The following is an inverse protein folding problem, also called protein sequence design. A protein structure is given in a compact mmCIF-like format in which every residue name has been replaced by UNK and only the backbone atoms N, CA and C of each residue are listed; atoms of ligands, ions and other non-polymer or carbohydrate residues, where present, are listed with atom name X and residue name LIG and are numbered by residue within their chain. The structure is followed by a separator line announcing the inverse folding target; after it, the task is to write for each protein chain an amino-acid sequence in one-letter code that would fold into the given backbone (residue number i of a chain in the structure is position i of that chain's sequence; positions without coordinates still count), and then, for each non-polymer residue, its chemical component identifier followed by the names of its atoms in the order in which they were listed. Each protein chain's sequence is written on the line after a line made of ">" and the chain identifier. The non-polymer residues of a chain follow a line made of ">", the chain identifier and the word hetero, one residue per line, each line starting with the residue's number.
data_IF_558077363037
#
_entry.id   IF_558077363037
#
_cell.length_a   1.000
_cell.length_b   1.000
_cell.length_c   1.000
_cell.angle_alpha   90.00
_cell.angle_beta   90.00
_cell.angle_gamma   90.00
#
_symmetry.space_group_name_H-M   'P 1'
#
loop_
_entity.id
_entity.type
_entity.pdbx_description
1 polymer ?
#
# COMPACT_ATOMS: atom_id res chain seq x y z
N UNK A 1 -7.95 -1.58 -13.28
CA UNK A 1 -8.73 -0.08 -12.24
C UNK A 1 -8.16 -0.71 -10.93
N UNK A 2 -7.65 0.52 -10.11
CA UNK A 2 -7.41 0.40 -8.80
C UNK A 2 -8.62 -0.38 -7.98
N UNK A 3 -8.19 -1.19 -7.68
CA UNK A 3 -9.36 -2.14 -6.70
C UNK A 3 -9.58 -1.44 -5.55
N UNK A 4 -10.72 -1.47 -4.84
CA UNK A 4 -11.17 -0.83 -3.72
C UNK A 4 -10.57 -1.41 -2.43
N UNK A 5 -9.95 -2.85 -2.67
CA UNK A 5 -9.49 -3.38 -2.12
C UNK A 5 -7.87 -2.82 -1.33
N UNK A 6 -6.82 -2.60 -2.28
CA UNK A 6 -5.68 -2.28 -2.27
C UNK A 6 -5.93 -0.41 -1.38
N UNK A 7 -7.01 0.19 -1.71
CA UNK A 7 -7.04 1.57 -1.05
C UNK A 7 -7.26 1.07 0.16
N UNK A 8 -8.06 0.23 1.18
CA UNK A 8 -8.76 -0.06 2.20
C UNK A 8 -7.40 -0.92 2.83
N UNK A 9 -6.75 -1.76 2.07
CA UNK A 9 -5.49 -2.18 2.40
C UNK A 9 -4.64 -0.92 2.82
N UNK A 10 -4.14 0.15 1.88
CA UNK A 10 -3.64 1.28 2.20
C UNK A 10 -3.68 2.00 3.45
N UNK A 11 -5.11 2.32 3.19
CA UNK A 11 -5.99 2.93 5.00
C UNK A 11 -5.37 2.13 5.73
N UNK A 12 -5.44 0.67 6.23
CA UNK A 12 -4.99 -0.52 6.99
C UNK A 12 -3.39 -0.18 7.65
N UNK A 13 -2.57 -0.20 5.96
CA UNK A 13 -1.30 0.01 6.49
C UNK A 13 -1.16 1.46 7.32
N UNK A 14 -1.78 2.55 6.83
CA UNK A 14 -1.13 3.85 7.33
C UNK A 14 -1.45 3.96 8.48
N UNK A 15 -2.98 3.24 9.27
CA UNK A 15 -3.37 3.47 10.83
C UNK A 15 -2.55 2.23 11.28
N UNK A 16 -2.17 0.88 11.10
CA UNK A 16 -0.85 0.52 12.07
C UNK A 16 0.23 1.15 12.14
N UNK A 17 0.86 1.95 11.00
CA UNK A 17 1.83 2.29 11.11
C UNK A 17 2.19 3.76 12.18
N UNK A 18 0.96 4.18 11.95
CA UNK A 18 0.32 5.39 12.90
C UNK A 18 -0.02 4.72 14.44
N UNK A 19 -0.59 3.60 14.58
CA UNK A 19 -0.61 3.25 15.92
C UNK A 19 1.27 2.90 16.69
N UNK A 20 2.16 2.10 15.55
CA UNK A 20 3.86 2.46 15.78
C UNK A 20 4.28 3.09 16.37
N UNK A 21 3.96 4.41 15.83
CA UNK A 21 4.46 5.69 15.61
C UNK A 21 4.09 6.50 17.11
N UNK A 22 3.05 6.22 17.29
CA UNK A 22 2.55 6.90 18.28
C UNK A 22 2.80 6.03 19.59
N UNK A 23 3.06 4.62 19.54
CA UNK A 23 3.59 3.88 21.00
C UNK A 23 5.33 4.07 21.12
N UNK A 24 5.93 5.02 19.70
CA UNK A 24 6.95 5.29 20.28
C UNK A 24 6.91 6.72 20.56
N UNK A 25 6.31 6.97 19.93
CA UNK A 25 6.49 8.86 20.44
C UNK A 25 5.89 8.98 21.55
N UNK A 26 5.14 7.55 22.44
CA UNK A 26 4.62 7.52 24.18
C UNK A 26 6.05 7.02 24.99
N UNK A 27 7.05 6.17 24.27
CA UNK A 27 8.13 5.79 24.70
C UNK A 27 8.90 6.82 24.74
N UNK A 28 9.30 8.04 23.91
CA UNK A 28 10.16 9.27 24.05
C UNK A 28 9.80 10.25 25.03
N UNK A 29 8.03 10.40 25.24
CA UNK A 29 7.45 10.84 26.19
C UNK A 29 7.50 10.31 27.76
N UNK A 30 7.68 9.34 27.73
CA UNK A 30 8.21 8.55 29.45
C UNK A 30 9.99 9.14 29.60
N UNK A 31 10.88 8.88 28.41
CA UNK A 31 12.23 9.10 28.36
C UNK A 31 12.15 10.78 28.87
N UNK A 32 11.39 11.51 27.92
CA UNK A 32 11.36 12.91 28.95
C UNK A 32 10.98 13.07 30.23
N UNK A 33 10.28 12.44 30.88
CA UNK A 33 9.85 12.47 32.39
C UNK A 33 11.21 11.80 33.05
N UNK A 34 11.36 10.66 32.47
CA UNK A 34 12.22 10.32 33.40
C UNK A 34 13.88 10.93 33.23
N UNK A 35 14.20 11.79 32.14
CA UNK A 35 15.39 13.04 32.36
C UNK A 35 15.08 14.15 33.28
N UNK A 36 13.84 14.22 33.50
CA UNK A 36 13.05 15.46 34.05
C UNK A 36 13.25 15.27 35.61
N UNK A 37 12.95 14.11 36.05
CA UNK A 37 13.23 13.32 37.38
C UNK A 37 14.61 12.90 37.64
N UNK A 38 15.51 12.81 37.04
CA UNK A 38 16.91 11.90 37.54
C UNK A 38 17.14 13.03 38.46
N UNK A 39 18.41 12.25 39.16
CA UNK A 39 19.21 13.32 39.72
C UNK A 39 20.33 14.42 39.34
N UNK A 40 20.04 15.37 39.77
CA UNK A 40 20.59 16.47 39.26
C UNK A 40 22.44 16.08 39.77
N UNK A 41 23.54 15.67 39.18
CA UNK A 41 24.63 15.29 39.29
C UNK A 41 25.35 16.49 39.41
N UNK A 42 25.24 17.57 39.21
CA UNK A 42 25.75 18.66 39.47
C UNK A 42 25.04 19.59 40.99
N UNK A 43 24.16 19.52 41.18
CA UNK A 43 23.47 19.84 42.42
C UNK A 43 24.04 19.58 43.44
N UNK A 44 25.17 20.46 44.16
CA UNK A 44 25.24 20.17 45.59
C UNK A 44 24.26 20.20 47.00
N UNK A 45 22.96 19.66 46.33
CA UNK A 45 22.08 19.55 47.38
C UNK A 45 21.61 18.02 47.49
N UNK A 46 21.08 17.92 48.80
CA UNK A 46 20.64 16.22 49.09
C UNK A 46 19.62 16.02 47.62
N UNK A 47 19.59 15.42 47.13
CA UNK A 47 18.45 14.66 46.60
C UNK A 47 18.05 12.94 46.54
N UNK A 48 16.64 12.98 47.71
CA UNK A 48 15.78 12.08 47.51
C UNK A 48 15.73 11.33 46.43
N UNK A 49 16.22 10.19 46.30
CA UNK A 49 16.24 9.20 45.16
C UNK A 49 14.51 8.39 45.49
N UNK A 50 14.11 8.51 46.40
CA UNK A 50 13.00 7.20 46.41
C UNK A 50 11.78 8.14 46.32
N UNK A 51 11.64 9.62 46.66
CA UNK A 51 10.80 10.93 46.13
C UNK A 51 10.80 10.88 44.59
N UNK A 52 12.10 11.52 44.17
CA UNK A 52 12.48 11.30 42.83
C UNK A 52 10.89 10.20 41.96
N UNK A 53 11.84 9.09 42.02
CA UNK A 53 11.21 8.02 41.79
C UNK A 53 9.67 7.55 41.66
N UNK A 54 9.07 7.96 43.27
CA UNK A 54 7.87 8.31 43.07
C UNK A 54 7.12 9.60 42.27
N UNK A 55 7.66 10.57 42.08
CA UNK A 55 6.94 11.64 40.99
C UNK A 55 7.28 11.26 39.88
N UNK A 56 8.40 10.75 39.53
CA UNK A 56 8.43 9.44 37.97
C UNK A 56 7.11 9.44 38.04
N UNK A 57 6.83 8.14 38.39
CA UNK A 57 5.71 7.37 38.15
C UNK A 57 4.18 7.59 38.63
N UNK A 58 4.21 8.54 39.48
CA UNK A 58 2.88 9.71 39.17
C UNK A 58 2.65 10.75 38.21
N UNK A 59 4.42 11.18 36.98
CA UNK A 59 3.81 11.97 36.53
C UNK A 59 4.06 10.43 35.03
N UNK A 60 4.40 9.57 34.99
CA UNK A 60 4.21 8.55 33.96
C UNK A 60 2.80 8.38 33.85
N UNK A 61 1.95 8.06 34.69
CA UNK A 61 0.38 7.65 35.23
C UNK A 61 -0.16 8.86 34.65
N UNK A 62 0.23 10.46 35.01
CA UNK A 62 -0.40 11.53 34.47
C UNK A 62 -0.40 11.79 32.99
N UNK A 63 0.61 10.79 32.66
CA UNK A 63 0.94 11.52 31.17
C UNK A 63 -0.13 10.27 29.99
N UNK A 64 -0.25 9.02 30.69
CA UNK A 64 -1.52 8.25 30.32
C UNK A 64 -2.80 8.42 30.40
N UNK A 65 -3.08 9.48 31.55
CA UNK A 65 -4.08 9.70 31.37
C UNK A 65 -4.62 11.02 30.34
N UNK A 66 -3.68 11.73 30.35
CA UNK A 66 -3.31 12.71 29.69
C UNK A 66 -3.69 12.07 28.29
N UNK A 67 -2.58 11.07 27.89
CA UNK A 67 -3.09 10.45 26.33
C UNK A 67 -4.48 10.14 26.09
N UNK A 68 -5.02 9.14 27.40
CA UNK A 68 -6.48 8.63 27.21
C UNK A 68 -7.93 9.82 27.38
N UNK A 69 -7.28 10.73 27.69
CA UNK A 69 -8.80 11.89 28.25
C UNK A 69 -8.57 13.16 27.43
N UNK A 70 -7.05 13.56 27.07
CA UNK A 70 -6.50 15.18 27.12
C UNK A 70 -6.65 15.85 28.06
N UNK A 71 -7.00 15.21 29.37
CA UNK A 71 -6.80 16.05 30.38
C UNK A 71 -6.79 15.05 31.86
N UNK A 72 -6.35 15.43 32.95
CA UNK A 72 -6.40 14.99 34.13
C UNK A 72 -7.58 15.06 34.66
N UNK A 73 -7.81 13.85 36.01
CA UNK A 73 -9.20 13.95 36.38
C UNK A 73 -9.19 14.84 37.33
N UNK A 74 -10.65 15.65 37.83
CA UNK A 74 -10.22 16.71 38.88
C UNK A 74 -10.22 16.31 40.16
N UNK A 75 -9.94 14.97 40.84
CA UNK A 75 -10.07 14.36 41.79
C UNK A 75 -8.36 14.30 42.06
N UNK A 76 -7.35 14.32 41.14
CA UNK A 76 -6.13 13.95 41.93
C UNK A 76 -5.11 15.10 42.20
N UNK A 77 -5.35 15.07 43.44
CA UNK A 77 -3.68 16.01 43.83
C UNK A 77 -2.74 15.40 43.53
N UNK A 78 -2.40 15.85 42.56
CA UNK A 78 -0.73 15.70 41.99
C UNK A 78 0.06 16.76 42.45
N UNK A 79 1.08 16.73 42.96
CA UNK A 79 2.35 17.61 43.05
C UNK A 79 2.43 18.73 41.40
N UNK A 80 3.13 19.82 41.78
CA UNK A 80 2.53 20.70 39.90
C UNK A 80 3.92 20.43 39.79
N UNK A 81 5.08 20.01 39.86
CA UNK A 81 6.18 19.60 39.33
C UNK A 81 5.48 18.09 38.63
N UNK A 82 5.08 17.05 38.75
CA UNK A 82 4.73 16.04 38.40
C UNK A 82 3.55 16.62 37.06
N UNK A 83 2.43 17.58 37.33
CA UNK A 83 2.05 17.88 36.62
C UNK A 83 2.13 18.68 35.51
N UNK A 84 3.06 19.78 35.32
CA UNK A 84 3.79 20.15 34.41
C UNK A 84 4.66 19.55 33.26
N UNK A 85 5.73 18.46 34.05
CA UNK A 85 6.61 17.41 33.41
C UNK A 85 5.77 16.52 32.62
N UNK A 86 4.36 15.95 33.28
CA UNK A 86 3.37 15.46 32.20
C UNK A 86 2.78 16.04 31.70
N UNK A 87 2.19 17.25 31.93
CA UNK A 87 1.76 18.08 30.45
C UNK A 87 2.82 18.58 29.33
N UNK A 88 4.06 18.87 29.84
CA UNK A 88 4.58 19.05 28.67
C UNK A 88 5.32 17.59 27.73
N UNK A 89 5.51 16.42 28.28
CA UNK A 89 5.71 15.24 27.59
C UNK A 89 4.49 14.99 26.98
N UNK A 90 3.24 15.51 27.44
CA UNK A 90 1.86 14.97 26.56
C UNK A 90 1.66 16.32 25.59
N UNK A 91 2.07 17.17 25.52
CA UNK A 91 2.26 18.27 24.49
C UNK A 91 2.93 17.80 23.42
N UNK A 92 4.20 17.48 23.63
CA UNK A 92 5.07 17.20 22.81
C UNK A 92 4.76 15.65 22.19
N UNK A 93 4.22 15.07 22.63
CA UNK A 93 3.83 13.49 22.12
C UNK A 93 2.47 14.06 21.23
N UNK A 94 1.39 14.62 21.95
CA UNK A 94 0.13 14.94 20.90
C UNK A 94 0.82 15.41 19.56
N UNK A 95 1.47 16.59 19.86
CA UNK A 95 2.17 17.50 18.59
C UNK A 95 3.13 16.36 17.70
N UNK A 96 3.74 15.62 17.86
CA UNK A 96 4.40 14.66 17.36
C UNK A 96 3.28 14.01 16.65
N UNK A 97 2.98 12.86 16.96
CA UNK A 97 1.46 11.80 16.28
C UNK A 97 0.38 12.29 15.33
N UNK A 98 0.29 13.29 15.83
CA UNK A 98 -0.39 14.07 14.83
C UNK A 98 0.10 14.42 13.75
N UNK A 99 1.28 14.67 13.71
CA UNK A 99 2.04 15.34 12.52
C UNK A 99 2.34 13.95 11.88
N UNK A 100 2.76 13.23 12.59
CA UNK A 100 3.55 11.97 11.82
C UNK A 100 2.79 11.20 11.33
N UNK A 101 1.09 11.07 11.91
CA UNK A 101 0.10 10.21 11.21
C UNK A 101 -0.33 11.13 9.72
N UNK A 102 -0.10 12.24 9.75
CA UNK A 102 -0.89 12.92 9.05
C UNK A 102 0.15 12.66 7.53
N UNK A 103 1.84 12.42 7.57
CA UNK A 103 2.86 12.19 6.71
C UNK A 103 2.86 10.55 6.41
N UNK A 104 2.04 9.84 7.29
CA UNK A 104 2.42 8.31 7.19
C UNK A 104 0.46 8.47 5.94
N UNK A 105 -0.40 8.86 5.85
CA UNK A 105 -1.24 8.55 5.47
C UNK A 105 -0.61 9.17 3.96
N UNK A 106 0.04 10.21 3.44
CA UNK A 106 0.16 11.01 2.88
C UNK A 106 1.18 9.73 1.70
N UNK A 107 1.99 9.65 2.88
CA UNK A 107 3.17 8.35 2.20
C UNK A 107 2.49 7.03 1.23
N UNK A 108 1.53 6.41 2.42
CA UNK A 108 0.93 5.67 1.37
C UNK A 108 -0.11 5.96 0.34
N UNK A 109 -0.78 7.19 -0.08
CA UNK A 109 -1.33 7.80 -0.92
C UNK A 109 0.21 7.58 -2.23
N UNK A 110 1.15 7.98 -2.01
CA UNK A 110 2.30 8.38 -3.28
C UNK A 110 2.43 6.91 -3.21
N UNK A 111 3.14 5.94 -2.24
CA UNK A 111 3.36 4.57 -2.29
C UNK A 111 2.22 4.00 -3.74
N UNK A 112 1.24 4.40 -3.97
CA UNK A 112 -0.23 4.28 -4.76
C UNK A 112 0.24 4.75 -5.99
N UNK A 113 0.81 5.75 -6.27
CA UNK A 113 0.72 6.36 -7.63
C UNK A 113 2.16 6.10 -8.31
N UNK A 114 3.22 5.42 -7.29
CA UNK A 114 4.00 4.63 -7.37
C UNK A 114 3.98 3.25 -8.69
N UNK A 115 2.63 2.56 -8.58
CA UNK A 115 2.02 1.54 -8.91
C UNK A 115 2.03 1.60 -10.25
N UNK A 116 1.67 3.03 -10.47
CA UNK A 116 1.51 3.86 -12.46
C UNK A 116 2.24 4.11 -12.82
N UNK A 117 3.38 4.45 -11.88
CA UNK A 117 5.20 4.52 -12.45
C UNK A 117 5.49 3.23 -12.73
N UNK A 118 5.25 2.04 -11.93
CA UNK A 118 6.17 0.65 -12.38
C UNK A 118 4.80 0.37 -13.44
N UNK A 119 3.97 0.30 -13.81
CA UNK A 119 3.03 0.15 -14.55
C UNK A 119 3.56 0.64 -16.46
N UNK A 120 3.72 1.68 -16.07
CA UNK A 120 4.45 2.47 -17.24
C UNK A 120 6.23 1.64 -17.28
N UNK A 121 6.48 1.64 -16.76
CA UNK A 121 8.14 1.35 -16.60
C UNK A 121 8.13 0.05 -17.43
N UNK A 122 7.01 -0.76 -17.07
CA UNK A 122 7.01 -2.22 -17.61
C UNK A 122 6.57 -2.03 -19.09
N UNK A 123 5.83 -1.22 -19.62
CA UNK A 123 6.02 -0.70 -21.05
C UNK A 123 6.85 0.02 -21.68
N UNK A 124 7.80 0.56 -21.20
CA UNK A 124 8.51 0.93 -21.19
C UNK A 124 9.99 0.42 -21.88
N UNK A 125 9.96 -1.06 -20.81
CA UNK A 125 10.64 -2.02 -20.74
C UNK A 125 10.60 -2.91 -22.61
N UNK A 126 9.32 -3.14 -22.52
CA UNK A 126 9.36 -3.70 -23.53
C UNK A 126 9.28 -2.88 -24.94
N UNK A 127 9.62 -1.86 -24.94
CA UNK A 127 10.03 -0.73 -25.66
C UNK A 127 11.84 -0.94 -25.72
N UNK A 128 12.12 -1.07 -24.93
CA UNK A 128 13.76 -1.05 -24.89
C UNK A 128 14.19 -2.04 -25.53
N UNK A 129 13.22 -3.07 -25.36
CA UNK A 129 13.78 -4.64 -25.81
C UNK A 129 13.93 -5.16 -27.16
N UNK A 130 12.02 -4.03 -27.76
CA UNK A 130 12.78 -3.94 -29.12
C UNK A 130 13.67 -3.20 -29.23
N UNK A 131 14.42 -2.03 -28.77
CA UNK A 131 15.16 -1.47 -29.58
C UNK A 131 16.35 -2.70 -29.28
N UNK A 132 16.92 -2.94 -28.20
CA UNK A 132 17.55 -4.17 -28.50
C UNK A 132 17.58 -5.21 -29.17
N UNK A 133 16.08 -5.76 -29.58
CA UNK A 133 16.18 -6.51 -30.76
C UNK A 133 16.87 -5.99 -32.07
N UNK A 134 15.99 -5.21 -32.57
CA UNK A 134 16.82 -4.28 -34.20
C UNK A 134 18.00 -4.34 -33.53
N UNK A 135 18.78 -3.69 -32.28
CA UNK A 135 20.31 -3.72 -32.75
C UNK A 135 20.86 -5.37 -32.98
N UNK A 136 20.50 -5.84 -32.14
CA UNK A 136 21.34 -7.21 -32.66
C UNK A 136 20.92 -8.32 -34.27
N UNK A 137 19.44 -7.59 -34.37
CA UNK A 137 19.63 -7.87 -35.87
C UNK A 137 19.99 -7.16 -37.00
N UNK A 138 20.55 -5.86 -36.76
CA UNK A 138 21.38 -4.66 -37.51
C UNK A 138 22.89 -5.46 -37.49
N UNK A 139 23.45 -6.63 -36.64
CA UNK A 139 24.62 -6.97 -35.72
C UNK A 139 25.39 -7.84 -37.82
N UNK A 140 26.41 -7.17 -37.88
CA UNK A 140 27.18 -7.69 -39.53
C UNK A 140 27.27 -9.00 -39.17
N UNK A 141 27.78 -9.61 -37.76
CA UNK A 141 28.68 -11.28 -37.79
C UNK A 141 27.32 -11.61 -36.28
N UNK A 142 26.57 -12.67 -37.29
CA UNK A 142 26.39 -13.94 -35.96
C UNK A 142 27.00 -14.51 -35.44
N UNK A 143 27.17 -14.79 -33.58
CA UNK A 143 27.61 -15.81 -33.01
C UNK A 143 27.63 -17.03 -33.98
N UNK A 144 28.86 -18.15 -34.77
CA UNK A 144 28.00 -19.03 -34.84
C UNK A 144 27.79 -20.43 -34.62
N UNK A 145 28.06 -20.20 -32.96
CA UNK A 145 27.95 -21.17 -32.43
C UNK A 145 26.44 -21.27 -31.42
N UNK A 146 25.89 -20.09 -31.92
CA UNK A 146 24.55 -19.82 -31.40
C UNK A 146 23.49 -18.97 -32.35
N UNK A 147 23.47 -19.63 -33.85
CA UNK A 147 22.34 -18.68 -34.40
C UNK A 147 21.12 -18.47 -34.53
N UNK A 148 20.71 -17.70 -34.05
CA UNK A 148 19.52 -16.84 -33.98
C UNK A 148 18.38 -16.27 -35.43
N UNK A 149 17.43 -16.72 -34.69
CA UNK A 149 16.59 -16.59 -36.29
C UNK A 149 16.20 -14.98 -36.61
N UNK A 150 16.11 -14.12 -37.49
CA UNK A 150 16.04 -12.57 -38.55
C UNK A 150 15.30 -12.31 -38.42
N UNK A 151 14.23 -13.38 -39.14
CA UNK A 151 13.35 -12.82 -40.16
C UNK A 151 12.16 -11.88 -39.57
N UNK A 152 12.39 -11.88 -38.59
CA UNK A 152 11.12 -10.79 -37.25
C UNK A 152 11.91 -10.75 -35.68
N UNK A 153 11.12 -9.88 -35.67
CA UNK A 153 11.74 -9.93 -34.50
C UNK A 153 10.68 -9.22 -33.45
N UNK A 154 11.26 -8.28 -32.33
CA UNK A 154 9.61 -7.40 -31.06
C UNK A 154 10.01 -6.52 -32.21
N UNK A 155 10.88 -5.83 -32.73
CA UNK A 155 10.51 -4.73 -33.19
C UNK A 155 10.22 -4.22 -34.11
N UNK A 156 9.75 -5.88 -34.91
CA UNK A 156 8.61 -5.37 -36.14
C UNK A 156 7.43 -5.61 -35.81
N UNK A 157 7.00 -6.12 -34.29
CA UNK A 157 5.78 -6.04 -34.13
C UNK A 157 5.03 -5.07 -34.28
N UNK A 158 3.17 -5.36 -34.17
CA UNK A 158 2.94 -3.93 -34.75
C UNK A 158 2.51 -3.40 -33.39
N UNK A 159 2.07 -4.02 -32.27
CA UNK A 159 1.64 -3.31 -31.04
C UNK A 159 2.57 -2.88 -30.54
N UNK A 160 4.08 -3.01 -30.45
CA UNK A 160 5.45 -2.43 -29.75
C UNK A 160 5.65 -0.83 -30.57
N UNK A 161 5.18 -1.27 -32.28
CA UNK A 161 5.68 -0.13 -33.19
C UNK A 161 4.32 1.20 -32.41
N UNK A 162 3.19 0.61 -32.34
CA UNK A 162 2.28 1.52 -31.82
C UNK A 162 2.34 1.95 -30.47
N UNK A 163 2.69 0.98 -29.29
CA UNK A 163 3.22 1.69 -28.36
C UNK A 163 4.74 2.93 -28.45
N UNK A 164 5.53 2.16 -28.96
CA UNK A 164 6.82 2.87 -29.30
C UNK A 164 6.64 4.42 -30.08
N UNK A 165 5.36 4.67 -30.89
CA UNK A 165 5.24 5.97 -31.62
C UNK A 165 4.03 6.87 -31.01
N UNK A 166 3.52 6.20 -29.94
CA UNK A 166 2.56 7.31 -28.97
C UNK A 166 3.07 8.53 -28.03
N UNK A 167 3.05 9.47 -28.54
CA UNK A 167 3.10 10.58 -27.75
C UNK A 167 2.45 10.51 -26.11
N UNK A 168 1.58 10.46 -26.31
CA UNK A 168 0.86 10.25 -24.88
C UNK A 168 1.65 9.35 -23.59
N UNK A 169 2.27 8.49 -23.98
CA UNK A 169 3.03 7.40 -23.27
C UNK A 169 4.17 7.80 -23.15
N UNK A 170 5.35 8.53 -24.40
CA UNK A 170 6.59 9.14 -23.80
C UNK A 170 6.07 10.49 -23.05
N UNK A 171 5.39 11.28 -23.22
CA UNK A 171 5.07 12.16 -22.06
C UNK A 171 4.98 11.23 -20.82
N UNK A 172 4.04 10.54 -20.42
CA UNK A 172 4.00 10.09 -19.87
C UNK A 172 5.15 9.03 -18.71
N UNK A 173 6.16 8.47 -19.89
CA UNK A 173 7.44 8.07 -19.48
C UNK A 173 8.38 8.96 -19.10
N UNK A 174 8.44 10.38 -19.60
CA UNK A 174 9.22 11.04 -18.85
C UNK A 174 8.88 11.69 -17.29
N UNK A 175 7.48 12.14 -17.49
CA UNK A 175 6.87 12.63 -16.35
C UNK A 175 6.98 11.81 -15.04
N UNK A 176 6.96 10.46 -15.27
CA UNK A 176 6.80 9.27 -14.57
C UNK A 176 9.08 8.96 -14.12
N UNK A 177 9.65 9.93 -15.07
CA UNK A 177 10.84 10.06 -14.99
C UNK A 177 11.48 8.94 -14.87
N UNK A 178 11.05 7.47 -15.65
CA UNK A 178 11.40 6.85 -16.25
C UNK A 178 12.67 7.09 -17.40
N UNK A 179 13.64 6.57 -16.71
CA UNK A 179 15.24 6.75 -17.75
C UNK A 179 16.05 5.18 -18.01
N UNK A 180 16.32 4.73 -18.67
CA UNK A 180 16.96 3.31 -18.57
C UNK A 180 18.08 3.56 -18.97
N UNK A 181 18.74 4.69 -19.84
CA UNK A 181 20.20 4.87 -19.61
C UNK A 181 21.10 4.50 -19.06
N UNK A 182 21.09 4.78 -17.74
CA UNK A 182 22.36 3.95 -16.25
C UNK A 182 22.02 2.56 -16.02
N UNK A 183 20.65 1.77 -16.24
CA UNK A 183 19.51 0.63 -16.19
C UNK A 183 19.97 -0.17 -17.90
N UNK A 184 20.83 -0.07 -18.55
CA UNK A 184 20.48 -0.77 -20.00
C UNK A 184 21.44 -1.93 -19.44
N UNK A 185 22.04 -1.89 -18.56
CA UNK A 185 22.50 -3.54 -18.15
C UNK A 185 21.71 -4.34 -18.06
N UNK A 186 20.53 -4.15 -17.45
CA UNK A 186 18.91 -4.92 -17.31
C UNK A 186 18.47 -5.44 -18.67
N UNK A 187 18.07 -4.00 -19.44
CA UNK A 187 17.82 -4.57 -20.78
C UNK A 187 18.54 -5.54 -21.53
N UNK A 188 19.44 -5.75 -21.48
CA UNK A 188 20.58 -6.40 -22.45
C UNK A 188 20.62 -7.28 -21.65
N UNK A 189 20.64 -7.56 -20.13
CA UNK A 189 20.72 -8.66 -19.46
C UNK A 189 19.49 -9.90 -19.85
N UNK A 190 18.65 -9.19 -19.87
CA UNK A 190 17.05 -9.72 -20.02
C UNK A 190 16.82 -10.52 -21.32
N UNK A 191 17.43 -9.30 -22.19
CA UNK A 191 16.85 -9.67 -23.73
C UNK A 191 17.78 -11.15 -23.99
N UNK A 192 19.12 -10.46 -23.66
CA UNK A 192 20.47 -12.28 -24.04
C UNK A 192 20.04 -13.34 -23.12
N UNK A 193 19.40 -13.48 -21.53
CA UNK A 193 19.41 -14.36 -20.99
C UNK A 193 18.14 -14.71 -20.78
N UNK A 194 17.11 -14.29 -21.11
CA UNK A 194 15.14 -14.42 -20.93
C UNK A 194 14.88 -14.57 -22.64
N UNK A 195 14.57 -13.07 -23.17
CA UNK A 195 13.85 -13.12 -24.59
C UNK A 195 14.44 -14.37 -25.52
N UNK A 196 16.14 -14.50 -25.89
CA UNK A 196 16.60 -14.86 -26.90
C UNK A 196 16.48 -16.45 -26.44
N UNK A 197 16.41 -16.71 -25.27
CA UNK A 197 15.99 -18.05 -25.36
C UNK A 197 14.53 -18.42 -24.97
N UNK A 198 13.94 -17.82 -25.22
CA UNK A 198 12.57 -17.96 -25.05
C UNK A 198 12.19 -18.38 -26.56
N UNK A 199 11.46 -20.21 -26.53
CA UNK A 199 11.23 -21.00 -27.77
C UNK A 199 10.42 -20.08 -28.32
N UNK A 200 8.81 -19.36 -27.75
CA UNK A 200 7.88 -18.59 -28.84
C UNK A 200 8.47 -17.66 -29.36
N UNK A 201 8.96 -16.62 -28.70
CA UNK A 201 9.69 -15.90 -29.50
C UNK A 201 10.79 -16.01 -30.52
N UNK A 202 11.62 -17.14 -30.25
CA UNK A 202 12.51 -17.92 -30.99
C UNK A 202 11.87 -18.29 -32.37
N UNK A 203 10.33 -19.15 -32.27
CA UNK A 203 9.63 -19.59 -33.24
C UNK A 203 8.73 -17.95 -34.08
N UNK A 204 8.63 -17.06 -33.13
CA UNK A 204 8.79 -15.92 -33.96
C UNK A 204 9.19 -15.56 -34.70
N UNK A 205 10.63 -15.25 -34.35
CA UNK A 205 11.34 -14.73 -35.19
C UNK A 205 11.77 -15.34 -36.74
N UNK A 206 11.40 -16.91 -36.62
CA UNK A 206 11.91 -17.67 -37.97
C UNK A 206 10.87 -17.03 -39.12
N UNK A 207 9.71 -16.89 -38.37
CA UNK A 207 9.15 -16.18 -39.78
C UNK A 207 9.10 -14.75 -39.91
N UNK A 208 8.81 -14.30 -41.46
CA UNK A 208 8.62 -13.33 -42.09
C UNK A 208 8.08 -12.16 -41.46
N UNK A 209 6.72 -12.52 -41.79
CA UNK A 209 5.07 -11.48 -41.58
C UNK A 209 4.62 -12.21 -40.30
N UNK A 210 3.81 -11.57 -39.90
CA UNK A 210 2.60 -12.36 -38.47
C UNK A 210 1.39 -11.37 -38.90
N UNK A 211 0.45 -12.16 -38.36
CA UNK A 211 -0.86 -11.79 -38.25
C UNK A 211 -1.24 -10.85 -36.74
N UNK A 212 -2.09 -9.89 -36.66
CA UNK A 212 -2.67 -9.04 -36.17
C UNK A 212 -2.09 -9.85 -34.47
N UNK A 213 -3.54 -11.18 -34.73
CA UNK A 213 -3.60 -12.04 -33.50
C UNK A 213 -1.87 -12.58 -33.11
N UNK A 214 -1.19 -12.69 -33.73
CA UNK A 214 0.12 -13.24 -33.46
C UNK A 214 1.15 -12.76 -32.78
N UNK A 215 0.97 -11.00 -33.00
CA UNK A 215 1.98 -9.58 -32.81
C UNK A 215 1.12 -9.74 -31.51
N UNK A 216 0.05 -10.00 -31.36
CA UNK A 216 -0.71 -9.58 -30.15
C UNK A 216 -0.68 -10.97 -28.74
N UNK A 217 -0.22 -12.03 -29.43
CA UNK A 217 0.32 -13.20 -28.58
C UNK A 217 1.37 -13.35 -28.58
N UNK A 218 1.97 -12.45 -28.70
CA UNK A 218 3.76 -12.91 -28.61
C UNK A 218 3.76 -11.61 -27.79
N UNK A 219 3.40 -10.42 -27.76
CA UNK A 219 3.29 -9.27 -26.78
C UNK A 219 3.08 -9.62 -25.44
N UNK A 220 1.80 -10.31 -25.17
CA UNK A 220 1.12 -10.81 -23.95
C UNK A 220 1.96 -11.87 -23.41
N UNK A 221 2.90 -12.99 -24.02
CA UNK A 221 3.71 -14.14 -23.71
C UNK A 221 4.61 -13.09 -23.24
N UNK A 222 5.60 -11.93 -23.91
CA UNK A 222 7.38 -11.48 -23.52
C UNK A 222 6.53 -10.79 -22.17
N UNK A 223 5.64 -10.11 -21.66
CA UNK A 223 5.34 -9.36 -20.91
C UNK A 223 4.71 -10.45 -19.66
N UNK A 224 4.11 -11.84 -19.65
CA UNK A 224 3.95 -12.73 -18.46
C UNK A 224 5.00 -13.18 -18.14
N UNK A 225 5.91 -14.45 -19.59
CA UNK A 225 7.04 -15.42 -19.18
C UNK A 225 8.03 -14.66 -19.12
N UNK A 226 8.58 -13.64 -20.09
CA UNK A 226 9.91 -12.86 -20.26
C UNK A 226 9.99 -11.68 -18.77
N UNK A 227 9.17 -10.82 -18.72
CA UNK A 227 9.09 -9.43 -18.05
C UNK A 227 8.88 -10.21 -16.04
N UNK A 228 7.56 -10.38 -16.29
CA UNK A 228 6.97 -10.64 -14.93
C UNK A 228 7.32 -12.15 -14.57
N UNK A 229 8.11 -12.77 -15.14
CA UNK A 229 8.27 -13.93 -14.53
C UNK A 229 10.07 -14.52 -14.87
N UNK A 230 10.65 -14.01 -15.57
CA UNK A 230 12.32 -14.52 -15.88
C UNK A 230 12.63 -13.99 -14.95
N UNK A 231 14.12 -14.36 -13.77
CA UNK A 231 14.71 -13.79 -12.46
C UNK A 231 14.95 -12.66 -13.07
N UNK A 232 15.78 -12.52 -13.92
CA UNK A 232 16.68 -10.64 -14.23
C UNK A 232 15.54 -10.08 -14.45
N UNK A 233 14.72 -9.72 -15.15
CA UNK A 233 13.10 -8.55 -14.97
C UNK A 233 12.63 -8.41 -13.76
N UNK A 234 12.78 -9.59 -13.24
CA UNK A 234 11.69 -9.75 -11.58
C UNK A 234 12.45 -8.86 -10.54
N UNK A 235 13.78 -9.61 -10.57
CA UNK A 235 14.78 -9.32 -9.40
C UNK A 235 14.60 -7.75 -9.34
N UNK A 236 15.04 -7.17 -10.63
CA UNK A 236 15.29 -5.58 -10.72
C UNK A 236 13.62 -4.98 -10.75
N UNK A 237 12.55 -5.12 -10.61
CA UNK A 237 11.65 -5.08 -10.65
C UNK A 237 11.43 -4.70 -9.13
N UNK A 238 11.31 -5.85 -8.60
CA UNK A 238 11.08 -6.69 -6.99
C UNK A 238 12.69 -5.39 -6.02
N UNK A 239 13.67 -5.31 -6.71
CA UNK A 239 14.35 -4.04 -5.89
C UNK A 239 14.05 -2.92 -5.71
N UNK A 240 13.36 -2.23 -7.13
CA UNK A 240 12.71 -1.10 -7.18
C UNK A 240 11.24 -0.65 -6.40
N UNK A 241 10.50 -1.89 -6.32
CA UNK A 241 9.14 -1.76 -5.62
C UNK A 241 9.21 -2.65 -4.21
N UNK A 242 9.23 -2.75 -3.07
CA UNK A 242 9.29 -3.67 -1.85
C UNK A 242 7.80 -4.13 -1.71
N UNK A 243 7.12 -3.46 -2.41
CA UNK A 243 5.53 -4.16 -2.48
C UNK A 243 4.98 -4.64 -3.56
N UNK A 244 6.08 -5.43 -4.39
CA UNK A 244 6.10 -5.52 -5.51
C UNK A 244 4.65 -6.89 -5.73
N UNK A 245 4.66 -7.75 -4.72
CA UNK A 245 4.34 -9.00 -4.64
C UNK A 245 2.82 -8.58 -4.43
N UNK A 246 2.19 -7.30 -3.95
CA UNK A 246 1.09 -6.68 -3.62
C UNK A 246 0.33 -6.56 -4.83
N UNK A 247 1.45 -5.49 -5.57
CA UNK A 247 0.84 -4.91 -6.58
C UNK A 247 1.11 -5.56 -8.15
N UNK A 248 1.55 -6.82 -8.49
CA UNK A 248 2.10 -6.88 -9.43
C UNK A 248 0.70 -7.59 -10.37
N UNK A 249 -0.08 -7.88 -9.58
CA UNK A 249 -1.33 -8.38 -10.60
C UNK A 249 -1.95 -7.54 -11.24
N UNK A 250 -2.37 -6.23 -10.45
CA UNK A 250 -3.04 -5.24 -10.77
C UNK A 250 -2.08 -4.58 -12.24
N UNK A 251 -0.73 -4.52 -11.68
CA UNK A 251 0.21 -3.54 -12.95
C UNK A 251 0.20 -4.54 -13.85
N UNK A 252 0.30 -6.30 -13.87
CA UNK A 252 0.05 -6.98 -15.11
C UNK A 252 -1.49 -6.52 -15.84
N UNK A 253 -2.17 -6.44 -15.08
CA UNK A 253 -3.68 -6.58 -15.65
C UNK A 253 -3.66 -5.26 -16.25
N UNK A 254 -3.42 -3.76 -15.48
CA UNK A 254 -2.96 -2.64 -16.76
C UNK A 254 -2.46 -2.79 -17.91
N UNK A 255 -1.36 -3.70 -17.69
CA UNK A 255 -0.33 -3.90 -18.80
C UNK A 255 -0.94 -4.48 -20.29
N UNK A 256 -1.59 -5.45 -19.44
CA UNK A 256 -2.64 -6.75 -20.55
C UNK A 256 -3.51 -5.66 -21.24
N UNK A 257 -4.27 -4.72 -20.16
CA UNK A 257 -5.31 -4.12 -21.06
C UNK A 257 -4.87 -3.32 -22.00
N UNK A 258 -3.83 -2.80 -21.52
CA UNK A 258 -2.91 -1.43 -22.85
C UNK A 258 -2.97 -2.63 -23.73
N UNK A 259 -1.71 -3.35 -23.67
CA UNK A 259 -1.72 -4.25 -24.87
C UNK A 259 -3.07 -4.83 -25.95
N UNK A 260 -3.98 -5.25 -25.36
CA UNK A 260 -5.52 -5.50 -26.19
C UNK A 260 -6.23 -3.71 -26.63
N UNK A 261 -5.68 -2.96 -25.95
CA UNK A 261 -6.85 -2.17 -26.76
C UNK A 261 -5.82 -1.22 -27.51
N UNK A 262 -4.46 -2.09 -28.54
CA UNK A 262 -4.06 -1.78 -30.06
C UNK A 262 -5.13 -2.07 -30.76
N UNK A 263 -5.29 -1.09 -31.04
CA UNK A 263 -6.55 -1.89 -32.27
C UNK A 263 -6.10 -2.16 -33.94
N UNK A 264 -6.59 -2.65 -34.81
CA UNK A 264 -6.63 -2.36 -36.41
C UNK A 264 -6.40 -0.89 -37.41
N UNK A 265 -7.23 0.13 -35.86
CA UNK A 265 -6.75 1.67 -36.33
C UNK A 265 -5.26 2.11 -36.04
N UNK A 266 -4.71 1.77 -35.80
CA UNK A 266 -3.23 2.55 -35.48
C UNK A 266 -3.37 2.99 -33.97
N UNK A 267 -4.19 2.85 -33.01
CA UNK A 267 -4.25 3.62 -32.12
C UNK A 267 -4.25 2.33 -30.57
N UNK A 268 -3.94 2.87 -29.63
CA UNK A 268 -3.75 2.61 -28.14
C UNK A 268 -5.09 3.59 -27.48
N UNK A 269 -5.33 2.49 -26.14
CA UNK A 269 -5.58 3.38 -24.40
C UNK A 269 -4.90 2.92 -23.77
N UNK A 270 -4.20 3.76 -23.01
CA UNK A 270 -3.20 3.67 -22.09
C UNK A 270 -4.27 3.50 -21.00
N UNK A 271 -4.10 2.11 -20.14
CA UNK A 271 -5.32 2.03 -19.00
C UNK A 271 -5.09 2.88 -18.08
N UNK A 272 -6.12 3.54 -18.07
CA UNK A 272 -5.94 4.40 -16.38
C UNK A 272 -5.78 3.49 -14.99
N UNK A 273 -5.44 3.75 -14.09
CA UNK A 273 -5.03 3.27 -12.69
C UNK A 273 -6.63 3.19 -12.19
N UNK A 274 -6.54 4.45 -12.29
CA UNK A 274 -8.20 4.27 -11.35
C UNK A 274 -9.03 5.32 -12.32
N UNK A 275 -10.42 5.33 -12.19
CA UNK A 275 -11.19 6.41 -13.18
C UNK A 275 -10.89 7.93 -12.65
N UNK A 276 -11.13 7.73 -11.28
CA UNK A 276 -10.59 9.40 -10.68
C UNK A 276 -10.13 8.94 -9.55
N UNK A 277 -8.43 9.10 -9.36
CA UNK A 277 -8.06 9.55 -8.71
C UNK A 277 -8.15 10.21 -7.36
N UNK A 278 -8.68 11.25 -7.71
CA UNK A 278 -9.54 12.25 -6.62
C UNK A 278 -9.83 11.95 -5.49
N UNK A 279 -11.14 10.93 -5.91
CA UNK A 279 -12.20 10.29 -5.15
C UNK A 279 -11.66 9.24 -4.55
N UNK A 280 -10.47 8.36 -5.18
CA UNK A 280 -9.80 7.34 -4.41
C UNK A 280 -9.02 7.62 -3.28
N UNK A 281 -7.99 9.00 -3.60
CA UNK A 281 -7.52 9.54 -2.57
C UNK A 281 -8.58 10.14 -1.38
N UNK A 282 -9.37 11.07 -1.77
CA UNK A 282 -10.39 11.51 -1.09
C UNK A 282 -10.98 10.21 0.17
N UNK A 283 -11.55 9.30 -0.85
CA UNK A 283 -11.66 8.04 0.20
C UNK A 283 -10.74 7.25 1.43
N UNK A 284 -9.53 7.23 1.26
CA UNK A 284 -8.68 6.85 1.88
C UNK A 284 -8.35 8.04 2.94
N UNK A 285 -8.10 8.92 2.62
CA UNK A 285 -7.97 10.13 3.91
C UNK A 285 -9.24 10.20 4.53
N UNK A 286 -9.96 9.77 4.29
CA UNK A 286 -11.50 10.26 4.80
C UNK A 286 -11.70 8.83 6.15
N UNK A 287 -10.96 8.07 5.08
CA UNK A 287 -11.16 6.79 6.20
C UNK A 287 -10.23 6.40 7.16
N UNK A 288 -9.77 6.73 7.38
CA UNK A 288 -7.78 7.19 8.03
C UNK A 288 -8.40 8.06 9.10
N UNK A 289 -9.17 9.52 8.65
CA UNK A 289 -9.44 10.45 9.77
C UNK A 289 -10.67 10.00 10.25
N UNK A 290 -11.54 9.48 9.80
CA UNK A 290 -12.57 8.81 10.55
C UNK A 290 -12.15 7.91 11.59
N UNK A 291 -11.34 6.87 10.99
CA UNK A 291 -10.67 6.33 12.28
C UNK A 291 -9.83 6.22 13.25
N UNK A 292 -9.30 7.27 13.36
CA UNK A 292 -8.87 8.13 14.31
C UNK A 292 -9.33 8.73 15.07
N UNK A 293 -10.58 9.83 14.70
CA UNK A 293 -11.51 10.56 15.11
C UNK A 293 -12.47 9.64 16.02
N UNK A 294 -12.89 8.17 15.74
CA UNK A 294 -13.91 7.70 16.21
C UNK A 294 -13.32 6.65 17.24
N UNK A 295 -11.87 6.42 17.19
CA UNK A 295 -11.42 5.24 17.76
C UNK A 295 -11.84 4.58 18.76
N UNK A 296 -12.04 5.62 19.88
CA UNK A 296 -12.61 5.47 21.34
C UNK A 296 -14.26 4.87 21.20
N UNK A 297 -15.00 5.43 20.32
CA UNK A 297 -16.46 4.71 20.19
C UNK A 297 -16.12 3.32 19.77
N UNK A 298 -15.00 2.96 18.58
CA UNK A 298 -14.75 2.04 18.20
C UNK A 298 -14.22 0.51 18.88
N UNK A 299 -13.47 1.18 20.09
CA UNK A 299 -13.22 0.60 21.61
C UNK A 299 -14.50 -0.26 22.08
N UNK A 300 -15.49 0.84 22.59
CA UNK A 300 -16.58 0.52 23.14
C UNK A 300 -17.43 -0.36 22.30
N UNK A 301 -17.83 -0.21 21.11
CA UNK A 301 -17.98 -1.14 20.41
C UNK A 301 -17.82 -3.14 20.63
N UNK A 302 -16.06 -2.59 20.01
CA UNK A 302 -15.43 -4.28 20.38
C UNK A 302 -15.16 -4.56 21.63
N UNK A 303 -15.27 -3.73 22.50
CA UNK A 303 -15.27 -4.30 23.99
C UNK A 303 -15.98 -5.64 24.46
N UNK A 304 -17.17 -5.37 24.23
CA UNK A 304 -18.58 -6.12 24.00
C UNK A 304 -18.63 -7.20 23.46
N UNK A 305 -17.68 -7.30 22.81
CA UNK A 305 -17.75 -8.70 21.30
C UNK A 305 -16.60 -9.33 21.63
N UNK A 306 -15.54 -8.80 22.47
CA UNK A 306 -14.27 -9.16 22.57
C UNK A 306 -13.67 -10.11 23.88
N UNK A 307 -15.03 -9.42 24.87
CA UNK A 307 -15.12 -10.55 26.21
C UNK A 307 -14.63 -11.77 26.11
N UNK A 308 -15.24 -12.36 25.10
CA UNK A 308 -15.30 -14.06 24.51
C UNK A 308 -13.66 -14.41 24.76
N UNK A 309 -13.19 -13.16 24.16
CA UNK A 309 -11.56 -13.81 23.26
C UNK A 309 -10.73 -13.40 24.67
N UNK A 310 -9.52 -14.20 24.44
CA UNK A 310 -7.99 -13.51 25.30
C UNK A 310 -7.67 -12.12 24.26
N UNK A 311 -8.12 -11.60 25.33
CA UNK A 311 -7.56 -10.06 24.92
C UNK A 311 -6.23 -9.76 24.48
N UNK A 312 -5.85 -10.31 25.20
CA UNK A 312 -3.74 -9.95 25.28
C UNK A 312 -3.53 -11.47 24.11
N UNK A 313 -4.60 -11.74 23.13
CA UNK A 313 -3.85 -12.64 22.08
C UNK A 313 -4.33 -12.18 20.68
N UNK A 314 -4.92 -10.66 20.66
CA UNK A 314 -5.39 -10.26 19.76
C UNK A 314 -4.46 -9.31 19.12
N UNK A 315 -3.50 -9.77 17.70
CA UNK A 315 -2.92 -9.02 16.85
C UNK A 315 -3.08 -7.57 16.77
N UNK A 316 -2.30 -6.55 16.82
CA UNK A 316 -2.79 -5.37 16.63
C UNK A 316 -3.49 -5.05 14.92
N UNK A 317 -2.84 -5.80 14.07
CA UNK A 317 -3.34 -5.68 13.06
C UNK A 317 -4.95 -6.01 13.17
N UNK A 318 -5.46 -7.54 13.35
CA UNK A 318 -6.73 -7.65 13.47
C UNK A 318 -7.53 -6.62 14.32
N UNK A 319 -7.49 -6.03 15.57
CA UNK A 319 -7.91 -4.34 15.73
C UNK A 319 -7.92 -3.44 14.99
N UNK A 320 -6.79 -3.37 14.09
CA UNK A 320 -6.89 -1.65 13.09
C UNK A 320 -7.87 -2.46 12.30
N UNK A 321 -8.19 -3.53 11.35
CA UNK A 321 -8.76 -4.03 10.63
C UNK A 321 -10.09 -3.97 10.89
N UNK A 322 -10.81 -4.69 12.32
CA UNK A 322 -12.21 -4.30 12.81
C UNK A 322 -12.00 -2.45 13.08
N UNK A 323 -11.92 -1.98 13.41
CA UNK A 323 -12.46 -0.02 13.27
C UNK A 323 -11.89 -0.13 12.32
N UNK A 324 -11.18 0.06 11.21
CA UNK A 324 -11.50 0.46 9.60
C UNK A 324 -12.41 -0.13 9.53
N UNK A 325 -12.53 -0.99 9.03
CA UNK A 325 -14.23 -1.99 8.67
C UNK A 325 -15.68 -1.39 9.58
N UNK A 326 -15.36 -0.99 11.09
CA UNK A 326 -16.43 -0.31 11.52
C UNK A 326 -16.56 1.27 10.80
N UNK A 327 -15.50 1.30 10.91
CA UNK A 327 -15.87 3.03 10.06
C UNK A 327 -16.21 3.17 8.68
N UNK A 328 -15.87 2.56 7.74
CA UNK A 328 -16.63 1.77 6.54
C UNK A 328 -18.11 1.59 6.91
N UNK A 329 -18.47 0.49 7.81
CA UNK A 329 -19.66 0.14 7.74
C UNK A 329 -20.76 1.68 8.02
N UNK A 330 -20.08 2.57 8.93
CA UNK A 330 -20.69 3.40 9.67
C UNK A 330 -21.17 4.66 8.96
N UNK A 331 -19.74 5.18 8.24
CA UNK A 331 -19.76 6.66 7.84
C UNK A 331 -19.98 6.23 6.17
N UNK A 332 -19.64 5.14 5.36
CA UNK A 332 -19.84 5.18 4.32
C UNK A 332 -20.57 4.63 3.43
N UNK A 333 -22.43 4.89 3.73
CA UNK A 333 -23.24 3.97 3.48
C UNK A 333 -24.06 3.82 1.65
N UNK A 334 -22.77 3.93 1.29
CA UNK A 334 -22.82 3.63 -0.31
C UNK A 334 -22.34 2.57 -0.59
N UNK A 335 -21.54 1.74 0.08
CA UNK A 335 -20.91 0.75 0.43
C UNK A 335 -22.04 -0.48 1.19
N UNK A 336 -22.32 -1.49 0.55
CA UNK A 336 -23.10 -2.73 1.30
C UNK A 336 -21.98 -3.11 2.14
N UNK A 337 -22.82 -3.80 3.15
CA UNK A 337 -22.40 -4.40 4.37
C UNK A 337 -21.68 -5.57 4.23
N UNK A 338 -22.05 -6.25 3.21
CA UNK A 338 -21.46 -7.28 2.71
C UNK A 338 -20.20 -7.49 2.06
N UNK A 339 -19.79 -6.04 1.73
CA UNK A 339 -18.71 -5.90 0.38
C UNK A 339 -17.70 -5.44 1.56
N UNK A 340 -18.18 -4.64 2.55
CA UNK A 340 -17.23 -3.75 3.60
C UNK A 340 -16.48 -5.61 3.95
N UNK A 341 -17.77 -6.39 5.10
CA UNK A 341 -17.00 -7.01 5.72
C UNK A 341 -16.09 -8.66 4.81
N UNK A 342 -16.71 -8.84 3.64
CA UNK A 342 -15.83 -9.75 2.60
C UNK A 342 -14.48 -9.05 2.21
N UNK A 343 -14.32 -7.80 2.12
CA UNK A 343 -12.95 -7.12 1.97
C UNK A 343 -11.85 -6.77 3.23
N UNK A 344 -12.79 -6.84 4.08
CA UNK A 344 -11.71 -6.72 5.59
C UNK A 344 -11.54 -8.03 5.77
N UNK A 345 -12.14 -9.20 5.73
CA UNK A 345 -11.76 -10.27 5.90
C UNK A 345 -10.72 -11.10 4.93
N UNK A 346 -10.26 -10.23 3.36
CA UNK A 346 -9.31 -10.79 2.31
C UNK A 346 -8.16 -10.04 3.68
N UNK A 347 -8.33 -9.01 3.58
CA UNK A 347 -7.68 -8.41 4.39
C UNK A 347 -6.66 -8.75 5.53
N UNK A 348 -7.17 -9.48 6.74
CA UNK A 348 -6.91 -10.01 7.82
C UNK A 348 -6.52 -11.32 7.37
N UNK A 349 -6.69 -11.98 6.34
CA UNK A 349 -6.31 -13.39 5.74
C UNK A 349 -4.36 -13.31 5.01
N UNK A 350 -4.09 -12.03 4.36
CA UNK A 350 -3.30 -11.11 3.84
C UNK A 350 -2.08 -10.97 4.73
N UNK A 351 -2.48 -10.45 5.82
CA UNK A 351 -1.50 -9.22 6.44
C UNK A 351 -1.44 -9.58 7.92
N UNK A 352 -2.59 -10.64 8.50
CA UNK A 352 -2.49 -10.98 9.80
C UNK A 352 -2.20 -12.59 10.39
N UNK A 353 -2.70 -13.03 11.11
CA UNK A 353 -2.79 -14.33 11.50
C UNK A 353 -3.40 -15.66 11.02
N UNK A 354 -3.03 -16.42 10.76
CA UNK A 354 -4.07 -17.76 9.64
C UNK A 354 -5.38 -17.40 10.43
N UNK A 355 -5.67 -17.40 11.31
CA UNK A 355 -7.50 -17.71 12.09
C UNK A 355 -7.68 -16.51 12.14
N UNK A 356 -6.63 -14.80 11.74
CA UNK A 356 -7.57 -14.21 12.09
C UNK A 356 -8.76 -13.53 10.59
N UNK A 357 -8.98 -14.50 9.88
CA UNK A 357 -9.92 -14.31 8.34
C UNK A 357 -11.14 -14.93 9.19
N UNK A 358 -11.25 -15.44 9.77
CA UNK A 358 -12.38 -16.27 10.93
C UNK A 358 -12.75 -15.14 11.45
N UNK A 359 -11.84 -14.91 12.85
CA UNK A 359 -11.76 -13.85 13.98
C UNK A 359 -12.75 -12.57 13.18
N UNK A 360 -12.46 -12.04 12.32
CA UNK A 360 -12.56 -11.04 11.55
C UNK A 360 -13.97 -10.87 11.42
N UNK A 361 -13.97 -12.21 10.42
CA UNK A 361 -15.52 -12.33 9.90
C UNK A 361 -16.84 -12.66 11.27
N UNK A 362 -16.18 -13.44 12.25
CA UNK A 362 -17.14 -13.59 13.58
C UNK A 362 -17.42 -12.27 14.62
N UNK A 363 -16.75 -11.59 14.53
CA UNK A 363 -16.43 -10.29 15.38
C UNK A 363 -17.42 -9.05 14.47
N UNK A 364 -16.96 -9.23 12.88
CA UNK A 364 -17.83 -7.96 12.11
C UNK A 364 -19.12 -8.78 11.69
N UNK A 365 -19.72 -9.79 12.07
CA UNK A 365 -21.08 -10.66 11.25
C UNK A 365 -22.15 -10.13 12.65
N UNK A 366 -21.65 -10.22 13.38
CA UNK A 366 -22.37 -9.89 15.20
C UNK A 366 -22.46 -8.25 15.15
N UNK A 367 -21.62 -7.55 14.92
CA UNK A 367 -21.15 -6.15 15.40
C UNK A 367 -22.39 -5.58 13.77
N UNK A 368 -22.13 -5.88 12.84
CA UNK A 368 -22.98 -5.46 11.47
C UNK A 368 -24.37 -5.06 12.00
N UNK A 369 -24.66 -6.63 12.58
CA UNK A 369 -26.68 -7.38 12.89
C UNK A 369 -26.28 -6.01 14.15
N UNK A 370 -26.18 -6.24 14.75
CA UNK A 370 -25.96 -4.98 16.26
C UNK A 370 -26.34 -3.95 15.35
N UNK A 371 -25.32 -3.15 15.40
CA UNK A 371 -25.24 -1.78 14.90
C UNK A 371 -26.30 -1.27 13.79
N UNK A 372 -26.28 -2.11 12.98
CA UNK A 372 -27.86 -2.20 12.09
C UNK A 372 -29.10 -1.92 12.94
N UNK A 373 -29.25 -3.07 13.97
CA UNK A 373 -30.46 -2.68 14.90
C UNK A 373 -30.88 -1.52 15.48
N UNK A 374 -29.57 -1.13 16.14
CA UNK A 374 -29.43 0.10 16.91
C UNK A 374 -29.60 1.44 15.87
N UNK A 375 -29.45 1.02 14.80
CA UNK A 375 -29.86 2.38 13.77
C UNK A 375 -28.44 3.24 13.38
N UNK A 376 -27.34 2.98 13.65
CA UNK A 376 -26.37 3.10 13.22
C UNK A 376 -25.70 3.02 12.18
N UNK A 377 -25.68 1.86 11.61
CA UNK A 377 -25.12 1.58 10.24
C UNK A 377 -26.43 1.92 9.33
N UNK A 378 -26.59 3.14 8.94
CA UNK A 378 -27.77 3.23 7.59
C UNK A 378 -26.83 2.90 5.97
N UNK A 379 -27.08 2.01 5.16
CA UNK A 379 -26.63 1.86 3.96
C UNK A 379 -27.53 2.46 3.11
N UNK A 380 -27.41 3.20 1.95
CA UNK A 380 -27.94 4.20 1.34
C UNK A 380 -27.70 4.11 -0.35
N UNK A 381 -28.26 3.71 -1.17
CA UNK A 381 -27.60 3.71 -2.33
C UNK A 381 -28.49 2.83 -3.52
N UNK A 382 -28.21 2.90 -5.01
CA UNK A 382 -28.90 1.96 -5.89
C UNK A 382 -28.30 0.49 -5.35
N UNK A 383 -30.03 -0.27 -5.12
CA UNK A 383 -29.79 -1.82 -4.78
C UNK A 383 -28.75 -2.32 -3.44
N UNK A 384 -29.43 -1.06 -2.50
CA UNK A 384 -28.59 -1.05 -1.06
C UNK A 384 -29.76 -0.49 -0.52
N UNK A 385 -30.99 -0.77 -0.44
CA UNK A 385 -32.72 -1.05 0.10
C UNK A 385 -32.56 -2.49 0.55
N UNK A 386 -31.97 -2.84 1.30
CA UNK A 386 -32.11 -4.22 1.94
C UNK A 386 -33.33 -3.23 2.87
N UNK A 387 -34.35 -3.20 2.99
CA UNK A 387 -35.37 -3.07 3.78
C UNK A 387 -36.92 -2.88 3.28
N UNK A 388 -37.50 -4.35 2.34
CA UNK A 388 -38.55 -4.36 3.23
C UNK A 388 -38.71 -5.21 4.71
#
# INVERSE_FOLDING_TARGET
>A
MLNRRLLRTKAVQALYARQLTADANRLLALDHIEEAFAPDLNSMEFQDKQKLSGMKKLASIALDEFIKNGKLSEDEELPDRVVRVARSAYEAYDRQTKSDGEKLVRRVLNETELIHVDFVRILSMLIELSHQAKIDRERKYDDPESPFPKDSGLNSNRVIQLLAADKGLEEEIIRSGINWSNEMGVIRKTYRDALRKDEVYEAYCRQASHTPEEDQALVQHVLRQVILKHEVPLDYLEQRDLYWVDHSELIRSLAIKTLKSADDISTFQLAPLTKDWEEDREFVEELCKIVVAESDQYDLYLDDQLKNWELERIALVDLIILKTALAELIHFPGIPVKVTINEFIEIAKRYSTPKSGKFVNGVLDVLSVKLAKEGVIRKSGRGLIDNK
#
